data_IF_226420752997
#
_entry.id   IF_226420752997
#
_cell.length_a   1.000
_cell.length_b   1.000
_cell.length_c   1.000
_cell.angle_alpha   90.00
_cell.angle_beta   90.00
_cell.angle_gamma   90.00
#
_symmetry.space_group_name_H-M   'P 1'
#
loop_
_entity.id
_entity.type
_entity.pdbx_description
1 polymer ?
#
# COMPACT_ATOMS: atom_id res chain seq x y z
N UNK A 1 11.39 -23.59 -7.00
CA UNK A 1 10.22 -22.96 -6.10
C UNK A 1 8.99 -23.66 -5.86
N UNK A 2 8.01 -23.53 -5.01
CA UNK A 2 6.90 -24.15 -4.96
C UNK A 2 6.05 -24.39 -5.32
N UNK A 3 5.70 -23.28 -6.30
CA UNK A 3 4.63 -23.30 -7.43
C UNK A 3 5.03 -23.27 -8.69
N UNK A 4 6.08 -23.88 -9.05
CA UNK A 4 6.79 -24.15 -10.34
C UNK A 4 5.76 -24.99 -11.37
N UNK A 5 5.67 -26.34 -11.05
CA UNK A 5 4.68 -26.80 -11.55
C UNK A 5 3.44 -26.49 -12.24
N UNK A 6 2.69 -25.40 -11.96
CA UNK A 6 1.31 -24.63 -12.06
C UNK A 6 1.84 -23.76 -13.03
N UNK A 7 3.10 -22.86 -12.66
CA UNK A 7 2.87 -21.59 -13.72
C UNK A 7 3.86 -21.85 -14.61
N UNK A 8 4.19 -23.75 -14.72
CA UNK A 8 4.61 -23.73 -16.40
C UNK A 8 3.40 -24.61 -17.03
N UNK A 9 2.19 -24.23 -16.44
CA UNK A 9 1.23 -25.13 -17.09
C UNK A 9 0.29 -24.29 -17.78
N UNK A 10 0.13 -22.42 -17.26
CA UNK A 10 -0.79 -21.53 -17.96
C UNK A 10 -0.36 -20.75 -19.00
N UNK A 11 -1.14 -20.67 -19.61
CA UNK A 11 -1.02 -19.65 -21.11
C UNK A 11 -0.28 -18.36 -20.88
N UNK A 12 -0.20 -17.79 -19.52
CA UNK A 12 0.16 -16.40 -19.26
C UNK A 12 0.24 -16.12 -18.25
N UNK A 13 1.05 -15.22 -17.80
CA UNK A 13 1.50 -14.64 -16.22
C UNK A 13 1.47 -13.25 -16.39
N UNK A 14 0.61 -12.75 -15.06
CA UNK A 14 0.69 -11.00 -14.82
C UNK A 14 1.72 -11.59 -13.84
N UNK A 15 2.43 -10.55 -13.72
CA UNK A 15 3.27 -10.07 -12.54
C UNK A 15 3.45 -8.85 -12.48
N UNK A 16 3.81 -8.75 -11.15
CA UNK A 16 3.83 -7.05 -10.38
C UNK A 16 5.13 -6.12 -11.26
N UNK A 17 5.56 -6.24 -11.67
CA UNK A 17 6.64 -5.46 -11.54
C UNK A 17 7.73 -6.38 -12.85
N UNK A 18 8.89 -5.55 -13.38
CA UNK A 18 10.02 -6.84 -14.07
C UNK A 18 10.80 -6.86 -13.27
N UNK A 19 11.07 -6.52 -11.86
CA UNK A 19 11.66 -6.76 -10.77
C UNK A 19 11.24 -8.81 -10.84
N UNK A 20 9.79 -9.17 -10.06
CA UNK A 20 9.24 -10.11 -10.71
C UNK A 20 9.46 -11.21 -11.47
N UNK A 21 9.09 -10.29 -13.48
CA UNK A 21 9.87 -11.17 -13.99
C UNK A 21 10.82 -11.55 -13.96
N UNK A 22 11.63 -10.98 -13.91
CA UNK A 22 13.17 -11.40 -14.06
C UNK A 22 13.20 -12.42 -13.44
N UNK A 23 12.54 -12.63 -12.01
CA UNK A 23 12.74 -13.37 -11.09
C UNK A 23 11.90 -14.68 -11.90
N UNK A 24 11.22 -14.78 -11.91
CA UNK A 24 10.14 -15.68 -12.78
C UNK A 24 10.47 -16.77 -13.63
N UNK A 25 11.39 -15.39 -14.54
CA UNK A 25 12.29 -16.29 -16.18
C UNK A 25 13.41 -16.72 -15.49
N UNK A 26 13.85 -17.04 -14.59
CA UNK A 26 14.77 -17.86 -13.77
C UNK A 26 14.71 -19.48 -13.52
N UNK A 27 13.41 -19.52 -13.66
CA UNK A 27 12.50 -21.31 -13.43
C UNK A 27 11.86 -21.19 -14.38
N UNK A 28 11.17 -20.32 -15.11
CA UNK A 28 9.74 -20.45 -16.24
C UNK A 28 10.61 -19.94 -17.50
N UNK A 29 10.30 -21.03 -18.96
CA UNK A 29 10.63 -20.38 -20.13
C UNK A 29 9.05 -19.77 -20.52
N UNK A 30 8.40 -19.97 -20.03
CA UNK A 30 6.67 -19.30 -20.73
C UNK A 30 7.33 -17.78 -20.97
N UNK A 31 7.30 -17.52 -22.68
CA UNK A 31 7.06 -16.59 -22.90
C UNK A 31 6.02 -15.32 -22.43
N UNK A 32 5.16 -15.76 -22.53
CA UNK A 32 3.60 -14.62 -22.29
C UNK A 32 3.67 -14.27 -20.82
N UNK A 33 4.55 -13.18 -20.31
CA UNK A 33 4.61 -12.94 -19.25
C UNK A 33 4.16 -11.13 -19.33
N UNK A 34 3.35 -10.54 -18.79
CA UNK A 34 3.23 -9.48 -19.08
C UNK A 34 2.89 -8.44 -17.48
N UNK A 35 3.22 -7.74 -17.62
CA UNK A 35 3.73 -7.04 -16.17
C UNK A 35 1.70 -5.99 -15.95
N UNK A 36 1.59 -6.14 -14.74
CA UNK A 36 0.46 -4.75 -14.35
C UNK A 36 0.53 -3.77 -14.02
N UNK A 37 2.37 -3.52 -13.05
CA UNK A 37 2.71 -2.64 -12.90
C UNK A 37 1.78 -1.82 -11.42
N UNK A 38 0.74 -0.94 -11.69
CA UNK A 38 0.09 -0.28 -10.49
C UNK A 38 -0.94 -0.82 -10.26
N UNK A 39 -2.13 -1.31 -9.05
CA UNK A 39 -3.31 -1.09 -9.18
C UNK A 39 -4.25 0.14 -9.04
N UNK A 40 -5.21 -0.68 -10.08
CA UNK A 40 -6.40 0.13 -9.86
C UNK A 40 -7.19 0.73 -8.53
N UNK A 41 -7.81 1.80 -8.48
CA UNK A 41 -8.78 1.78 -7.18
C UNK A 41 -9.95 2.57 -8.02
N UNK A 42 -10.64 1.57 -7.62
CA UNK A 42 -12.36 1.63 -8.95
C UNK A 42 -13.30 2.40 -7.45
N UNK A 43 -13.28 3.85 -7.91
CA UNK A 43 -14.23 4.84 -6.90
C UNK A 43 -15.55 4.95 -7.57
N UNK A 44 -16.33 5.13 -7.09
CA UNK A 44 -17.89 5.05 -7.73
C UNK A 44 -18.44 6.50 -7.70
N UNK A 45 -18.15 7.11 -6.55
CA UNK A 45 -17.96 8.72 -7.39
C UNK A 45 -16.54 9.51 -7.56
N UNK A 46 -17.06 10.18 -8.84
CA UNK A 46 -15.61 10.49 -9.33
C UNK A 46 -15.52 12.22 -9.16
N UNK A 47 -16.57 12.62 -8.20
CA UNK A 47 -15.73 14.07 -8.02
C UNK A 47 -15.50 13.71 -6.37
N UNK A 48 -14.85 12.54 -5.74
CA UNK A 48 -14.63 12.36 -4.42
C UNK A 48 -13.07 12.86 -4.53
N UNK A 49 -12.30 12.87 -5.41
CA UNK A 49 -11.08 13.53 -5.51
C UNK A 49 -10.86 15.24 -5.06
N UNK A 50 -11.70 15.58 -6.29
CA UNK A 50 -12.16 16.99 -5.69
C UNK A 50 -12.62 18.12 -4.68
N UNK A 51 -13.37 17.00 -4.12
CA UNK A 51 -13.53 17.79 -2.94
C UNK A 51 -12.61 17.68 -1.97
N UNK A 52 -11.39 16.77 -2.28
CA UNK A 52 -10.12 16.38 -1.54
C UNK A 52 -9.22 18.29 -1.32
N UNK A 53 -9.00 18.71 -0.10
CA UNK A 53 -8.06 19.95 -0.44
C UNK A 53 -7.00 19.12 0.36
N UNK A 54 -5.56 19.36 -0.69
CA UNK A 54 -4.32 18.94 -0.12
C UNK A 54 -3.34 20.29 0.35
N UNK A 55 -2.88 20.02 0.83
CA UNK A 55 -1.96 21.13 1.79
C UNK A 55 -0.71 20.83 2.53
N UNK A 56 0.28 21.53 2.36
CA UNK A 56 1.82 21.09 2.90
C UNK A 56 1.52 21.09 5.02
N UNK A 57 0.80 21.96 5.03
CA UNK A 57 0.14 22.10 6.59
C UNK A 57 0.02 21.15 7.41
N UNK A 58 -1.09 20.36 6.26
CA UNK A 58 -1.92 18.95 6.61
C UNK A 58 -0.84 17.85 7.43
N UNK A 59 -1.57 17.08 7.69
CA UNK A 59 -0.91 15.84 8.15
C UNK A 59 -0.41 14.74 7.24
N UNK A 60 0.82 14.24 7.43
CA UNK A 60 1.16 12.77 6.06
C UNK A 60 0.45 11.85 6.54
N UNK A 61 -0.64 11.54 5.29
CA UNK A 61 -1.13 9.86 5.35
C UNK A 61 0.13 8.96 5.43
N UNK A 62 -0.30 7.86 6.21
CA UNK A 62 0.45 6.49 6.00
C UNK A 62 -0.74 5.32 6.12
N UNK A 63 -0.83 4.49 5.18
CA UNK A 63 -2.01 3.52 5.63
C UNK A 63 -1.64 2.49 4.98
N UNK A 64 -1.41 0.90 6.07
CA UNK A 64 -1.33 -0.23 5.57
C UNK A 64 -1.07 -1.08 6.78
N UNK A 65 -0.08 -2.48 6.76
CA UNK A 65 -0.14 -3.35 7.92
C UNK A 65 0.97 -2.53 8.85
N UNK A 66 0.63 -1.96 10.05
CA UNK A 66 1.52 -1.26 10.96
C UNK A 66 2.18 -1.84 11.87
N UNK A 67 1.99 -3.61 11.53
CA UNK A 67 2.76 -4.13 12.34
C UNK A 67 4.27 -4.16 12.43
N UNK A 68 5.16 -3.96 13.44
CA UNK A 68 6.49 -3.69 13.39
C UNK A 68 7.41 -3.87 12.22
N UNK A 69 7.19 -5.76 12.13
CA UNK A 69 8.02 -6.60 11.09
C UNK A 69 7.74 -6.42 9.70
N UNK A 70 6.25 -5.58 9.56
CA UNK A 70 5.98 -4.73 8.28
C UNK A 70 6.20 -3.35 7.86
N UNK A 71 5.53 -2.11 9.11
CA UNK A 71 6.13 -1.23 9.30
C UNK A 71 6.83 -0.81 10.38
N UNK A 72 8.05 -0.97 10.74
CA UNK A 72 8.62 -0.98 11.51
C UNK A 72 9.39 0.84 11.45
N UNK A 73 9.50 1.59 10.26
CA UNK A 73 9.49 2.93 10.22
C UNK A 73 8.74 3.70 11.26
N UNK A 74 7.60 3.41 10.94
CA UNK A 74 6.45 4.17 11.92
C UNK A 74 6.94 4.27 13.23
N UNK A 75 7.21 3.48 13.52
CA UNK A 75 7.62 3.40 14.89
C UNK A 75 9.10 4.55 15.41
N UNK A 76 9.55 5.43 13.93
CA UNK A 76 10.70 5.97 14.22
C UNK A 76 10.78 7.32 13.24
N UNK A 77 9.16 7.71 13.00
CA UNK A 77 9.03 9.21 12.48
C UNK A 77 9.43 10.13 12.93
N UNK A 78 10.05 11.19 12.45
CA UNK A 78 10.17 12.56 12.77
C UNK A 78 9.31 13.35 13.57
N UNK A 79 9.87 13.83 14.18
CA UNK A 79 8.75 14.79 15.55
C UNK A 79 8.05 16.51 14.82
N UNK A 80 8.93 16.83 13.41
CA UNK A 80 8.16 18.01 12.87
C UNK A 80 7.18 18.01 11.92
N UNK A 81 6.34 16.72 11.78
CA UNK A 81 5.82 16.45 10.92
C UNK A 81 4.19 15.90 11.61
N UNK A 82 3.05 16.01 11.66
CA UNK A 82 2.03 15.49 12.09
C UNK A 82 1.56 14.26 11.16
N UNK A 83 1.56 13.09 11.63
CA UNK A 83 0.69 11.88 10.49
C UNK A 83 -0.28 11.11 11.47
N UNK A 84 -0.82 11.36 10.19
CA UNK A 84 -2.17 10.34 10.46
C UNK A 84 -2.01 8.85 10.07
N UNK A 85 -2.23 8.23 10.80
CA UNK A 85 -1.71 6.44 10.54
C UNK A 85 -3.27 5.77 10.19
N UNK A 86 -3.24 4.83 9.43
CA UNK A 86 -4.73 3.89 8.86
C UNK A 86 -3.98 2.32 8.68
N UNK A 87 -5.11 1.53 9.36
CA UNK A 87 -4.29 -0.05 9.15
C UNK A 87 -4.17 -0.90 10.28
N UNK A 88 -3.89 -1.78 10.03
CA UNK A 88 -4.24 -3.01 11.20
C UNK A 88 -2.40 -2.98 11.79
N UNK A 89 -2.92 -3.46 13.17
CA UNK A 89 -1.52 -3.65 13.92
C UNK A 89 -0.48 -2.89 14.42
N UNK A 90 -1.12 -1.50 14.33
CA UNK A 90 -0.05 -0.30 14.82
C UNK A 90 -0.39 -0.91 16.36
N UNK A 91 1.03 -1.19 17.05
CA UNK A 91 1.43 -1.38 19.03
C UNK A 91 1.56 0.21 19.20
N UNK A 92 1.20 1.14 20.33
CA UNK A 92 1.27 2.07 20.85
C UNK A 92 1.59 1.93 21.93
N UNK A 93 2.96 1.36 22.11
CA UNK A 93 3.40 1.55 23.13
C UNK A 93 3.89 3.14 24.06
N UNK A 94 4.30 3.83 22.15
CA UNK A 94 4.43 5.31 23.06
C UNK A 94 3.74 6.14 22.67
N UNK A 95 2.84 6.87 23.48
CA UNK A 95 2.09 7.76 22.82
C UNK A 95 2.92 8.94 22.28
N UNK A 96 3.37 8.86 20.63
CA UNK A 96 3.59 10.13 20.04
C UNK A 96 2.69 11.14 20.03
N UNK A 97 3.09 12.20 20.42
CA UNK A 97 1.92 13.72 20.52
C UNK A 97 2.05 13.98 18.78
N UNK A 98 3.06 13.54 17.78
CA UNK A 98 2.48 13.99 16.51
C UNK A 98 2.08 12.80 15.15
N UNK A 99 1.63 11.84 16.00
CA UNK A 99 0.54 10.70 15.26
C UNK A 99 -0.52 10.32 15.93
N UNK A 100 -1.66 10.25 14.79
CA UNK A 100 -2.72 10.13 14.82
C UNK A 100 -3.04 8.70 14.30
N UNK A 101 -3.24 8.09 15.21
CA UNK A 101 -4.27 6.20 14.55
C UNK A 101 -5.23 6.44 14.46
N UNK A 102 -5.78 6.62 13.22
CA UNK A 102 -7.41 6.58 12.78
C UNK A 102 -8.20 5.39 12.47
N UNK A 103 -7.61 4.16 13.16
CA UNK A 103 -7.99 2.97 13.02
C UNK A 103 -7.84 1.78 11.49
N UNK A 104 -8.17 1.35 11.39
CA UNK A 104 -8.52 0.22 9.90
C UNK A 104 -9.40 0.57 9.54
N UNK A 105 -9.56 0.50 7.99
CA UNK A 105 -10.45 0.77 7.02
C UNK A 105 -10.78 -0.45 5.66
N UNK A 106 -11.51 -0.67 5.70
CA UNK A 106 -11.58 -1.63 4.14
C UNK A 106 -11.29 -0.53 3.04
N UNK A 107 -10.64 -1.35 1.76
CA UNK A 107 -9.54 -0.93 1.28
C UNK A 107 -10.78 0.16 -0.21
N UNK A 108 -11.90 -0.08 -0.23
CA UNK A 108 -12.88 0.60 -1.06
C UNK A 108 -13.49 1.62 -0.12
N UNK A 109 -13.73 1.93 1.37
CA UNK A 109 -13.41 3.14 2.12
C UNK A 109 -13.00 4.14 2.29
N UNK A 110 -11.42 3.57 2.41
CA UNK A 110 -10.36 3.96 2.55
C UNK A 110 -10.09 5.48 2.49
N UNK A 111 -10.23 5.57 0.38
CA UNK A 111 -10.52 6.61 -0.43
C UNK A 111 -11.21 7.91 0.34
N UNK A 112 -12.46 7.34 0.63
CA UNK A 112 -13.42 8.48 1.20
C UNK A 112 -12.97 9.06 2.81
N UNK A 113 -12.75 8.07 3.36
CA UNK A 113 -12.30 8.33 4.69
C UNK A 113 -11.31 9.14 5.33
N UNK A 114 -9.76 8.70 4.25
CA UNK A 114 -8.48 9.27 4.62
C UNK A 114 -8.57 11.02 4.47
N UNK A 115 -8.21 11.22 5.63
CA UNK A 115 -7.68 13.19 5.57
C UNK A 115 -6.08 13.07 5.95
N UNK A 116 -5.74 14.53 5.11
CA UNK A 116 -4.47 14.42 4.92
C UNK A 116 -3.89 14.84 3.60
N UNK A 117 -2.13 14.65 3.82
CA UNK A 117 -1.63 15.01 2.56
C UNK A 117 -0.79 13.83 2.62
N UNK A 118 -0.33 13.89 0.96
CA UNK A 118 1.20 12.83 0.71
C UNK A 118 2.14 13.75 0.28
#
# INVERSE_FOLDING_TARGET
MEEQTVLETVDGIIVHNDSMRSHIQKHIKNSNIVNLDIFDYLISDENLLEKKQYSLEKPLIIAGNLRPHKAGYVYKLPNDLMFNLYGVGFESTKVLENINYLGSFETDNLIEIMDGSF
#
